data_IF_571740281539
#
_entry.id   IF_571740281539
#
_cell.length_a   1.000
_cell.length_b   1.000
_cell.length_c   1.000
_cell.angle_alpha   90.00
_cell.angle_beta   90.00
_cell.angle_gamma   90.00
#
_symmetry.space_group_name_H-M   'P 1'
#
loop_
_entity.id
_entity.type
_entity.pdbx_description
1 polymer ?
#
# COMPACT_ATOMS: atom_id res chain seq x y z
N UNK A 1 -66.04 6.94 -49.42
CA UNK A 1 -66.38 7.98 -50.45
C UNK A 1 -65.04 9.22 -50.56
N UNK A 2 -64.79 9.54 -51.23
CA UNK A 2 -64.13 10.66 -51.54
C UNK A 2 -63.64 11.54 -50.83
N UNK A 3 -62.35 12.84 -50.96
CA UNK A 3 -61.57 12.73 -52.42
C UNK A 3 -60.97 13.72 -52.01
N UNK A 4 -59.60 13.21 -52.62
CA UNK A 4 -58.37 14.41 -52.55
C UNK A 4 -58.50 15.76 -53.05
N UNK A 5 -57.72 16.95 -52.70
CA UNK A 5 -57.32 17.91 -53.97
C UNK A 5 -55.81 18.43 -53.20
N UNK A 6 -54.66 18.16 -53.56
CA UNK A 6 -53.79 18.99 -54.00
C UNK A 6 -52.97 19.87 -54.42
N UNK A 7 -52.43 20.19 -53.64
CA UNK A 7 -50.29 20.54 -54.63
C UNK A 7 -50.54 22.36 -55.16
N UNK A 8 -49.48 22.80 -54.79
CA UNK A 8 -48.66 23.79 -55.80
C UNK A 8 -47.73 24.46 -55.05
N UNK A 9 -46.24 24.12 -54.47
CA UNK A 9 -45.28 24.51 -55.55
C UNK A 9 -44.53 25.78 -55.81
N UNK A 10 -43.42 26.16 -55.69
CA UNK A 10 -42.25 26.59 -56.20
C UNK A 10 -41.29 27.31 -55.00
N UNK A 11 -40.27 27.25 -54.53
CA UNK A 11 -38.89 27.51 -55.78
C UNK A 11 -38.61 29.14 -54.41
N UNK A 12 -37.30 29.40 -54.38
CA UNK A 12 -35.75 28.70 -54.64
C UNK A 12 -34.58 29.10 -53.59
N UNK A 13 -33.40 28.67 -53.24
CA UNK A 13 -32.46 29.30 -53.29
C UNK A 13 -32.37 29.18 -52.04
N UNK A 14 -30.83 28.28 -51.21
CA UNK A 14 -29.47 28.43 -50.88
C UNK A 14 -29.06 29.61 -49.87
N UNK A 15 -28.31 28.88 -48.45
CA UNK A 15 -26.87 28.73 -48.32
C UNK A 15 -26.44 27.51 -47.45
N UNK A 16 -25.74 27.19 -47.80
CA UNK A 16 -24.91 25.79 -47.37
C UNK A 16 -24.23 26.03 -45.98
N UNK A 17 -24.29 25.14 -45.22
CA UNK A 17 -23.60 24.83 -44.24
C UNK A 17 -23.49 23.51 -43.24
N UNK A 18 -22.75 22.27 -43.36
CA UNK A 18 -22.13 21.60 -43.04
C UNK A 18 -21.49 22.16 -42.08
N UNK A 19 -21.70 21.38 -40.92
CA UNK A 19 -20.83 21.47 -39.57
C UNK A 19 -21.17 20.26 -38.78
N UNK A 20 -20.23 19.48 -39.39
CA UNK A 20 -19.55 18.21 -38.83
C UNK A 20 -19.24 18.04 -37.59
N UNK A 21 -20.16 18.54 -35.98
CA UNK A 21 -19.22 18.93 -34.75
C UNK A 21 -18.56 17.37 -34.49
N UNK A 22 -17.71 17.20 -35.02
CA UNK A 22 -16.92 15.97 -34.12
C UNK A 22 -16.29 16.58 -32.75
N UNK A 23 -16.83 15.57 -32.34
CA UNK A 23 -16.75 15.40 -31.02
C UNK A 23 -15.58 14.64 -30.63
N UNK A 24 -14.15 15.40 -31.01
CA UNK A 24 -12.90 14.71 -30.10
C UNK A 24 -13.16 14.11 -28.75
N UNK A 25 -13.49 13.26 -28.23
CA UNK A 25 -13.26 12.81 -26.75
C UNK A 25 -11.89 12.42 -26.94
N UNK A 26 -10.93 13.99 -26.47
CA UNK A 26 -9.92 12.89 -25.74
C UNK A 26 -10.13 12.38 -24.58
N UNK A 27 -10.32 10.64 -24.65
CA UNK A 27 -9.81 9.84 -23.71
C UNK A 27 -8.43 10.12 -23.84
N UNK A 28 -8.01 11.38 -22.66
CA UNK A 28 -6.83 10.90 -21.87
C UNK A 28 -7.33 9.89 -20.99
N UNK A 29 -5.90 9.16 -21.51
CA UNK A 29 -5.67 7.57 -21.83
C UNK A 29 -4.60 7.52 -20.17
N UNK A 30 -5.11 8.08 -18.84
CA UNK A 30 -4.16 8.57 -17.59
C UNK A 30 -3.49 6.79 -17.72
N UNK A 31 -2.63 6.42 -17.96
CA UNK A 31 -2.30 4.93 -17.71
C UNK A 31 -1.69 5.45 -16.44
N UNK A 32 -2.97 4.90 -15.30
CA UNK A 32 -2.32 4.60 -13.84
C UNK A 32 -1.64 3.85 -13.82
N UNK A 33 -0.67 3.72 -13.47
CA UNK A 33 0.63 3.30 -13.23
C UNK A 33 0.44 3.22 -11.57
N UNK A 34 -0.23 1.93 -11.42
CA UNK A 34 -0.01 1.24 -10.36
C UNK A 34 1.16 1.04 -9.46
N UNK A 35 1.31 1.90 -8.38
CA UNK A 35 2.48 1.80 -7.22
C UNK A 35 3.40 1.52 -7.86
N UNK A 36 4.02 2.35 -8.82
CA UNK A 36 5.42 2.20 -9.44
C UNK A 36 6.69 2.60 -8.70
N UNK A 37 7.24 1.93 -7.89
CA UNK A 37 8.83 1.65 -7.62
C UNK A 37 9.43 2.23 -8.54
N UNK A 38 9.77 3.50 -8.53
CA UNK A 38 11.36 3.92 -9.08
C UNK A 38 12.52 4.52 -8.54
N UNK A 39 12.83 4.45 -7.34
CA UNK A 39 14.06 4.82 -6.78
C UNK A 39 15.20 3.62 -6.90
N UNK A 40 16.35 3.86 -7.67
CA UNK A 40 17.36 3.37 -8.12
C UNK A 40 18.39 4.17 -8.91
N UNK A 41 18.90 5.69 -7.96
CA UNK A 41 20.28 5.68 -8.20
C UNK A 41 21.48 4.81 -7.83
N UNK A 42 21.97 4.54 -8.39
CA UNK A 42 22.90 3.29 -8.87
C UNK A 42 23.92 3.88 -9.77
N UNK A 43 24.75 4.52 -9.24
CA UNK A 43 26.27 4.90 -9.92
C UNK A 43 26.88 3.90 -10.38
N UNK A 44 27.49 3.39 -11.57
CA UNK A 44 29.02 3.79 -11.78
C UNK A 44 29.03 2.90 -12.92
N UNK A 45 29.39 3.52 -14.25
CA UNK A 45 30.60 3.38 -14.63
C UNK A 45 31.50 1.91 -15.44
N UNK A 46 31.40 1.62 -16.47
CA UNK A 46 32.83 1.34 -16.48
C UNK A 46 32.64 0.48 -18.41
N UNK A 47 33.62 1.31 -19.67
CA UNK A 47 34.31 0.91 -20.57
C UNK A 47 33.69 1.25 -21.95
N UNK A 48 34.69 2.37 -22.06
CA UNK A 48 35.39 2.95 -23.23
C UNK A 48 36.86 3.22 -23.50
N UNK A 49 37.29 2.96 -24.11
CA UNK A 49 38.46 2.36 -24.07
C UNK A 49 39.50 3.67 -25.10
N UNK A 50 40.74 4.16 -25.04
CA UNK A 50 42.06 4.85 -25.29
C UNK A 50 41.45 6.19 -25.81
N UNK A 51 42.34 7.40 -25.79
CA UNK A 51 43.87 6.92 -25.94
C UNK A 51 44.60 8.40 -25.99
N UNK A 52 45.37 9.04 -24.95
CA UNK A 52 46.43 10.04 -25.44
C UNK A 52 45.97 11.54 -24.63
N UNK A 53 46.91 12.23 -23.99
CA UNK A 53 48.31 12.59 -24.24
C UNK A 53 48.51 13.64 -23.11
N UNK A 54 49.49 13.64 -22.33
CA UNK A 54 50.47 14.79 -22.15
C UNK A 54 50.13 15.83 -21.02
N UNK A 55 50.81 15.82 -19.61
CA UNK A 55 51.64 16.85 -19.02
C UNK A 55 50.68 17.99 -18.66
N UNK A 56 50.70 18.92 -17.64
CA UNK A 56 51.84 19.97 -17.19
C UNK A 56 50.93 20.66 -16.37
N UNK A 57 51.82 21.47 -14.71
CA UNK A 57 51.49 21.92 -13.69
C UNK A 57 51.23 23.31 -13.68
N UNK A 58 51.08 23.91 -12.22
CA UNK A 58 50.83 25.05 -12.20
C UNK A 58 49.15 25.52 -11.03
N UNK A 59 48.76 25.87 -9.94
CA UNK A 59 49.33 26.75 -9.25
C UNK A 59 48.80 27.82 -9.13
N UNK A 60 48.22 28.44 -8.04
CA UNK A 60 47.96 29.08 -7.34
C UNK A 60 47.05 30.50 -7.47
N UNK A 61 46.47 31.28 -6.67
CA UNK A 61 45.88 32.41 -6.24
C UNK A 61 44.76 32.91 -5.79
N UNK A 62 43.86 32.98 -4.33
CA UNK A 62 43.62 33.98 -3.78
C UNK A 62 42.73 35.05 -4.60
N UNK A 63 41.90 35.72 -4.09
CA UNK A 63 41.89 37.01 -3.23
C UNK A 63 40.61 36.85 -2.62
N UNK A 64 41.00 37.61 -1.13
CA UNK A 64 40.08 38.37 -0.68
C UNK A 64 39.39 39.45 -0.68
N UNK A 65 38.07 39.68 -0.35
CA UNK A 65 38.24 40.94 1.09
C UNK A 65 36.46 40.76 1.38
N UNK A 66 36.89 41.31 2.81
CA UNK A 66 35.94 41.76 3.64
C UNK A 66 35.32 42.92 3.60
N UNK A 67 34.24 43.34 4.05
CA UNK A 67 33.71 44.51 5.04
C UNK A 67 32.25 44.40 5.37
N UNK A 68 32.18 44.40 6.63
CA UNK A 68 30.87 44.40 7.39
C UNK A 68 30.36 45.59 7.67
N UNK A 69 29.19 46.03 7.36
CA UNK A 69 28.27 46.74 8.65
C UNK A 69 26.98 46.21 9.64
N UNK A 70 26.61 46.33 10.89
CA UNK A 70 25.89 45.69 11.52
C UNK A 70 24.63 46.96 11.03
N UNK A 71 23.35 45.98 11.59
CA UNK A 71 22.16 46.47 12.86
C UNK A 71 21.17 45.32 12.68
N UNK A 72 20.68 44.44 13.74
CA UNK A 72 20.49 45.07 15.05
C UNK A 72 19.11 44.69 15.21
N UNK A 73 18.36 44.17 16.41
CA UNK A 73 17.20 43.91 17.07
C UNK A 73 16.66 42.27 16.76
N UNK A 74 15.93 41.19 17.58
CA UNK A 74 15.77 41.44 18.88
C UNK A 74 15.80 40.36 19.77
N UNK A 75 15.51 40.68 21.19
CA UNK A 75 15.62 39.28 21.99
C UNK A 75 14.32 38.34 22.40
N UNK A 76 15.16 36.78 22.73
CA UNK A 76 14.61 36.05 23.76
C UNK A 76 14.61 34.64 23.86
N UNK A 77 14.99 34.18 24.70
CA UNK A 77 15.68 32.72 25.59
C UNK A 77 14.69 31.67 25.75
N UNK A 78 14.89 30.55 25.75
CA UNK A 78 14.49 29.64 26.05
C UNK A 78 13.28 28.76 25.95
N UNK A 79 12.72 27.99 25.40
CA UNK A 79 13.15 26.32 26.64
C UNK A 79 13.77 25.37 25.23
N UNK A 80 15.01 24.88 25.20
CA UNK A 80 15.46 23.24 25.12
C UNK A 80 14.68 22.28 25.87
N UNK A 81 13.54 22.13 24.65
CA UNK A 81 12.18 20.49 24.96
C UNK A 81 13.80 19.98 25.30
N UNK A 82 14.16 19.02 26.26
CA UNK A 82 15.01 17.89 26.47
C UNK A 82 13.78 16.95 25.42
N UNK A 83 14.23 16.67 23.67
CA UNK A 83 13.59 15.35 23.75
C UNK A 83 13.98 14.16 24.42
N UNK A 84 13.01 13.65 25.09
CA UNK A 84 12.79 12.28 25.87
C UNK A 84 12.98 11.64 24.60
N UNK A 85 14.35 11.41 24.18
CA UNK A 85 14.44 10.00 23.29
C UNK A 85 14.00 8.90 23.86
N UNK A 86 12.92 7.95 23.61
CA UNK A 86 12.17 7.41 23.68
C UNK A 86 13.26 6.11 23.99
N UNK A 87 12.98 5.71 25.02
CA UNK A 87 14.11 4.51 25.57
C UNK A 87 13.98 3.31 24.63
N UNK A 88 14.79 2.95 24.48
CA UNK A 88 14.97 1.41 23.69
C UNK A 88 14.34 0.64 24.51
N UNK A 89 12.76 0.82 24.45
CA UNK A 89 12.40 -0.96 24.74
C UNK A 89 12.56 -2.05 23.36
N UNK A 90 13.30 -2.94 24.14
CA UNK A 90 13.84 -3.99 22.95
C UNK A 90 12.74 -4.48 22.55
N UNK A 91 12.45 -4.70 21.73
CA UNK A 91 11.22 -5.68 20.27
C UNK A 91 11.52 -6.63 21.01
N UNK A 92 10.99 -7.46 21.73
CA UNK A 92 11.25 -9.06 21.90
C UNK A 92 11.29 -9.53 20.74
N UNK A 93 12.33 -10.02 19.79
CA UNK A 93 12.71 -10.98 19.01
C UNK A 93 11.77 -12.40 18.88
N UNK A 94 10.92 -12.73 17.53
CA UNK A 94 10.31 -13.65 17.51
C UNK A 94 11.10 -14.58 17.30
N UNK A 95 10.63 -15.89 17.93
CA UNK A 95 11.50 -16.95 18.07
C UNK A 95 10.61 -17.99 16.44
N UNK A 96 11.65 -18.11 15.41
CA UNK A 96 10.77 -19.01 14.43
C UNK A 96 9.94 -20.52 15.36
N UNK A 97 9.07 -20.59 14.77
CA UNK A 97 8.18 -21.99 15.60
C UNK A 97 7.62 -22.67 14.23
N UNK A 98 7.76 -22.64 12.97
CA UNK A 98 7.42 -23.10 11.83
C UNK A 98 8.67 -23.33 11.01
N UNK A 99 8.80 -24.88 10.71
CA UNK A 99 9.31 -25.49 9.82
C UNK A 99 8.70 -26.27 8.81
N UNK A 100 9.63 -26.77 7.70
CA UNK A 100 8.47 -27.91 6.93
C UNK A 100 8.03 -28.92 7.63
N UNK A 101 8.72 -29.30 8.67
CA UNK A 101 7.98 -30.72 9.27
C UNK A 101 7.63 -30.41 10.73
N UNK A 102 7.91 -29.69 11.44
CA UNK A 102 7.18 -29.33 12.39
C UNK A 102 6.45 -27.47 12.76
N UNK A 103 5.27 -28.05 13.28
CA UNK A 103 4.63 -26.26 13.27
C UNK A 103 4.38 -26.38 15.20
N UNK A 104 4.95 -25.59 15.67
CA UNK A 104 4.85 -25.25 17.09
C UNK A 104 4.78 -23.66 17.35
N UNK A 105 4.09 -23.68 16.66
CA UNK A 105 3.48 -21.87 17.01
C UNK A 105 2.13 -22.46 17.92
N UNK A 106 1.62 -21.14 18.35
CA UNK A 106 0.79 -20.65 19.52
C UNK A 106 0.37 -20.23 18.40
N UNK A 107 -1.27 -20.89 17.93
CA UNK A 107 -2.01 -20.54 17.48
C UNK A 107 -3.66 -20.57 18.24
N UNK A 108 -4.30 -19.66 17.68
CA UNK A 108 -5.89 -18.71 18.09
C UNK A 108 -6.54 -19.07 17.34
N UNK A 109 -8.27 -18.68 17.79
CA UNK A 109 -9.15 -18.67 16.34
C UNK A 109 -9.66 -16.96 17.03
N UNK A 110 -9.98 -16.25 16.13
CA UNK A 110 -10.91 -15.39 16.06
C UNK A 110 -11.93 -15.41 15.53
N UNK A 111 -13.48 -15.39 16.28
CA UNK A 111 -14.64 -16.00 15.76
C UNK A 111 -15.02 -14.21 15.71
N UNK A 112 -15.88 -13.87 14.06
CA UNK A 112 -16.46 -13.00 13.75
C UNK A 112 -17.66 -13.01 13.74
N UNK A 113 -18.28 -12.13 14.88
CA UNK A 113 -19.82 -12.94 14.76
C UNK A 113 -20.84 -12.18 13.82
N UNK A 114 -20.16 -11.12 13.33
CA UNK A 114 -20.72 -10.84 11.88
C UNK A 114 -21.43 -11.45 10.83
N UNK A 115 -20.74 -12.40 10.27
CA UNK A 115 -21.12 -13.38 9.25
C UNK A 115 -20.32 -15.07 9.87
N UNK A 116 -20.50 -15.12 11.42
CA UNK A 116 -19.87 -16.46 11.39
C UNK A 116 -18.56 -17.32 10.87
N UNK A 117 -17.53 -16.25 10.00
CA UNK A 117 -16.63 -16.44 9.64
C UNK A 117 -15.42 -16.60 11.71
N UNK A 118 -14.58 -18.07 11.24
CA UNK A 118 -13.22 -18.08 11.93
C UNK A 118 -12.28 -17.86 11.32
N UNK A 119 -11.47 -16.86 11.70
CA UNK A 119 -10.10 -16.99 11.31
C UNK A 119 -9.39 -17.73 12.52
N UNK A 120 -8.25 -18.35 11.53
CA UNK A 120 -6.64 -18.45 12.58
C UNK A 120 -5.80 -17.35 13.24
N UNK A 121 -5.71 -17.19 14.29
CA UNK A 121 -4.71 -16.43 14.81
C UNK A 121 -3.27 -16.86 15.02
N UNK A 122 -2.08 -15.94 15.16
CA UNK A 122 -0.73 -16.55 15.53
C UNK A 122 -0.16 -15.69 16.49
N UNK A 123 0.23 -15.92 17.52
CA UNK A 123 0.97 -15.27 18.38
C UNK A 123 2.60 -15.13 18.09
N UNK A 124 2.79 -13.62 17.65
CA UNK A 124 4.16 -13.25 16.97
C UNK A 124 4.76 -12.56 18.21
N UNK A 125 5.74 -13.11 18.62
CA UNK A 125 6.26 -11.80 20.48
C UNK A 125 4.84 -11.69 21.13
N UNK A 126 4.89 -10.69 21.44
CA UNK A 126 3.74 -10.30 22.51
C UNK A 126 2.23 -10.22 21.96
N UNK A 127 2.25 -10.16 20.40
CA UNK A 127 1.17 -9.67 19.71
C UNK A 127 0.05 -11.06 19.47
N UNK A 128 -0.96 -10.55 19.06
CA UNK A 128 -2.10 -11.83 18.13
C UNK A 128 -2.85 -11.00 17.10
N UNK A 129 -1.77 -12.13 16.33
CA UNK A 129 -2.23 -11.73 14.54
C UNK A 129 -3.43 -12.41 13.96
N UNK A 130 -4.04 -11.89 13.22
CA UNK A 130 -4.40 -13.01 11.89
C UNK A 130 -3.69 -13.03 11.22
N UNK A 131 -3.97 -15.26 11.21
CA UNK A 131 -2.89 -15.73 9.92
C UNK A 131 -3.47 -15.71 8.79
N UNK A 132 -4.81 -15.38 8.98
CA UNK A 132 -6.08 -15.31 7.37
C UNK A 132 -5.90 -14.17 7.49
N UNK A 133 -6.31 -13.23 6.20
CA UNK A 133 -6.53 -12.53 5.41
C UNK A 133 -8.07 -11.83 6.09
N UNK A 134 -8.70 -11.11 6.62
CA UNK A 134 -10.08 -11.01 6.97
C UNK A 134 -10.82 -10.89 5.31
N UNK A 135 -11.93 -11.94 5.38
CA UNK A 135 -13.14 -12.19 4.42
C UNK A 135 -14.14 -11.48 4.16
N UNK A 136 -14.24 -10.25 5.75
CA UNK A 136 -16.00 -9.74 5.71
C UNK A 136 -16.35 -9.04 4.32
N UNK A 137 -17.55 -8.95 3.96
CA UNK A 137 -17.92 -8.85 2.82
C UNK A 137 -18.56 -7.46 3.24
N UNK A 138 -18.19 -6.14 3.59
CA UNK A 138 -18.65 -4.65 3.60
C UNK A 138 -19.63 -4.31 2.83
N UNK A 139 -20.36 -3.19 3.33
CA UNK A 139 -21.17 -2.85 2.88
C UNK A 139 -20.84 -2.29 1.23
N UNK A 140 -19.77 -1.67 1.11
CA UNK A 140 -18.75 -1.04 0.17
C UNK A 140 -17.11 -1.19 0.37
N UNK A 141 -16.97 -1.16 -1.00
CA UNK A 141 -15.39 -1.17 -0.83
C UNK A 141 -14.29 -1.68 -0.56
N UNK A 142 -15.45 -3.41 -0.67
CA UNK A 142 -14.55 -4.90 -0.39
C UNK A 142 -14.87 -5.39 -1.53
N UNK A 143 -13.99 -6.13 -2.37
CA UNK A 143 -13.81 -6.76 -3.71
C UNK A 143 -13.14 -8.52 -3.17
N UNK A 144 -13.93 -9.48 -3.93
CA UNK A 144 -12.86 -10.32 -3.93
C UNK A 144 -11.89 -10.31 -5.52
N UNK A 145 -10.62 -10.87 -5.47
CA UNK A 145 -9.84 -10.74 -6.64
C UNK A 145 -10.35 -10.99 -8.08
N UNK A 146 -10.18 -10.04 -9.03
CA UNK A 146 -11.09 -10.25 -10.40
C UNK A 146 -12.21 -10.38 -10.32
N UNK A 147 -13.21 -10.09 -9.27
CA UNK A 147 -14.54 -9.36 -9.53
C UNK A 147 -14.78 -8.46 -10.80
N UNK A 148 -16.32 -9.07 -11.57
CA UNK A 148 -17.06 -8.32 -12.04
C UNK A 148 -17.96 -8.55 -11.97
N UNK A 149 -18.85 -7.63 -12.50
CA UNK A 149 -20.57 -7.68 -12.53
C UNK A 149 -20.83 -8.54 -12.79
N UNK A 150 -20.21 -9.30 -13.62
CA UNK A 150 -21.07 -10.56 -14.25
C UNK A 150 -20.47 -11.70 -13.35
N UNK A 151 -19.29 -11.76 -12.28
CA UNK A 151 -18.46 -12.90 -12.46
C UNK A 151 -18.29 -12.15 -10.90
N UNK A 152 -18.21 -12.65 -9.64
CA UNK A 152 -18.14 -12.60 -8.72
C UNK A 152 -17.16 -13.03 -7.57
N UNK A 153 -16.16 -13.87 -8.79
CA UNK A 153 -15.03 -14.38 -8.08
C UNK A 153 -14.76 -15.08 -6.59
N UNK A 154 -15.90 -15.71 -6.41
CA UNK A 154 -16.12 -16.18 -4.65
C UNK A 154 -15.34 -16.93 -4.10
N UNK A 155 -14.55 -17.96 -5.32
CA UNK A 155 -13.29 -18.53 -5.15
C UNK A 155 -12.11 -17.67 -4.65
N UNK A 156 -11.86 -16.37 -4.99
CA UNK A 156 -10.74 -15.94 -5.05
C UNK A 156 -10.76 -15.31 -3.68
N UNK A 157 -12.28 -14.84 -2.94
CA UNK A 157 -12.39 -14.66 -1.78
C UNK A 157 -12.02 -15.82 -0.55
N UNK A 158 -12.20 -16.79 -0.80
CA UNK A 158 -11.84 -18.01 -0.10
C UNK A 158 -10.66 -18.24 -0.01
N UNK A 159 -9.90 -18.09 -1.22
CA UNK A 159 -8.53 -18.11 -1.09
C UNK A 159 -7.84 -17.17 -0.69
N UNK A 160 -7.90 -15.95 -1.05
CA UNK A 160 -6.93 -15.08 -0.64
C UNK A 160 -7.69 -14.08 0.65
N UNK A 161 -9.13 -14.20 0.47
CA UNK A 161 -9.93 -13.21 1.62
C UNK A 161 -10.25 -12.04 0.55
N UNK A 162 -10.37 -10.58 1.21
CA UNK A 162 -11.24 -9.62 0.35
C UNK A 162 -9.96 -8.62 0.35
N UNK A 163 -9.92 -7.38 -0.37
CA UNK A 163 -9.54 -6.42 -0.91
C UNK A 163 -10.21 -5.49 -0.37
N UNK A 164 -9.76 -4.51 0.58
CA UNK A 164 -10.59 -3.05 0.77
C UNK A 164 -9.72 -2.21 0.58
N UNK A 165 -10.99 -0.90 -0.04
CA UNK A 165 -10.39 0.41 0.53
C UNK A 165 -10.02 1.19 1.63
N UNK A 166 -9.43 1.41 1.35
CA UNK A 166 -8.79 1.98 2.98
C UNK A 166 -9.43 2.77 3.58
N UNK A 167 -10.62 3.43 3.25
CA UNK A 167 -11.91 3.93 4.25
C UNK A 167 -12.49 3.17 4.64
N UNK A 168 -13.16 1.86 3.87
CA UNK A 168 -13.35 1.00 4.70
C UNK A 168 -12.83 0.52 5.59
N UNK A 169 -11.68 0.01 5.23
CA UNK A 169 -10.86 -0.82 6.30
C UNK A 169 -10.55 -0.10 7.66
N UNK A 170 -10.41 1.08 7.52
CA UNK A 170 -10.37 1.69 8.69
C UNK A 170 -12.04 2.12 9.25
N UNK A 171 -13.13 1.56 8.58
CA UNK A 171 -14.46 2.08 8.78
C UNK A 171 -14.78 3.09 8.96
N UNK A 172 -14.76 3.71 8.00
CA UNK A 172 -14.95 5.13 7.49
C UNK A 172 -15.61 4.92 6.28
N UNK A 173 -16.70 5.80 5.84
CA UNK A 173 -16.89 6.41 4.42
C UNK A 173 -16.21 6.62 3.55
N UNK A 174 -16.33 6.48 2.08
CA UNK A 174 -15.73 7.14 1.12
C UNK A 174 -15.73 8.87 0.93
N UNK A 175 -17.10 9.28 1.71
CA UNK A 175 -17.12 10.83 1.79
C UNK A 175 -16.49 11.18 3.01
N UNK A 176 -16.29 10.45 4.05
CA UNK A 176 -15.29 11.07 5.12
C UNK A 176 -13.62 10.82 4.74
N UNK A 177 -13.25 10.22 3.92
CA UNK A 177 -11.51 10.22 3.73
C UNK A 177 -11.73 10.23 2.26
N UNK A 178 -11.83 11.10 1.66
CA UNK A 178 -11.86 11.39 0.63
C UNK A 178 -10.48 11.78 0.01
N UNK A 179 -10.33 11.56 -1.33
CA UNK A 179 -9.22 12.60 -2.15
C UNK A 179 -9.05 13.83 -2.14
N UNK A 180 -7.96 14.29 -1.62
CA UNK A 180 -8.18 15.65 -1.00
C UNK A 180 -8.18 15.98 0.91
N UNK A 181 -8.46 15.25 1.62
CA UNK A 181 -8.86 15.74 2.83
C UNK A 181 -7.85 14.23 3.82
N UNK A 182 -7.73 15.35 4.93
CA UNK A 182 -7.52 14.36 5.72
C UNK A 182 -8.14 13.19 6.97
N UNK A 183 -8.20 12.13 6.51
CA UNK A 183 -9.23 11.59 7.45
C UNK A 183 -8.99 11.29 9.01
N UNK A 184 -9.70 11.88 9.53
CA UNK A 184 -9.90 11.98 11.34
C UNK A 184 -9.82 10.82 12.06
N UNK A 185 -9.03 9.45 11.64
CA UNK A 185 -9.52 8.65 12.60
C UNK A 185 -9.23 9.14 13.91
N UNK A 186 -9.47 8.20 15.02
CA UNK A 186 -9.98 8.43 16.65
C UNK A 186 -8.49 8.43 17.10
N UNK A 187 -8.08 8.34 17.81
CA UNK A 187 -7.12 8.44 18.71
C UNK A 187 -6.86 6.75 19.47
N UNK A 188 -5.85 6.28 19.08
CA UNK A 188 -5.59 5.14 19.78
C UNK A 188 -5.51 3.61 18.39
N UNK A 189 -6.15 2.50 19.35
CA UNK A 189 -6.37 1.88 18.25
C UNK A 189 -7.76 1.89 17.17
N UNK A 190 -7.81 2.07 15.92
CA UNK A 190 -8.59 2.00 15.10
C UNK A 190 -9.21 0.31 14.61
N UNK A 191 -10.25 0.28 15.17
CA UNK A 191 -10.77 -0.77 15.03
C UNK A 191 -11.47 -1.02 13.48
N UNK A 192 -11.78 -0.19 12.90
CA UNK A 192 -12.26 -0.20 11.44
C UNK A 192 -12.78 -1.58 11.06
N UNK A 193 -12.44 -2.33 9.97
CA UNK A 193 -13.49 -3.27 9.75
C UNK A 193 -12.71 -4.64 10.40
N UNK A 194 -11.85 -4.22 11.52
CA UNK A 194 -11.54 -5.82 12.59
C UNK A 194 -13.18 -6.04 13.38
N UNK A 195 -13.02 -7.69 13.80
CA UNK A 195 -14.14 -7.95 14.32
C UNK A 195 -14.04 -7.11 16.18
N UNK A 196 -14.75 -7.30 17.10
CA UNK A 196 -14.55 -6.53 18.09
C UNK A 196 -13.52 -6.91 19.32
N UNK A 197 -12.75 -6.17 19.42
CA UNK A 197 -11.21 -6.37 20.68
C UNK A 197 -10.16 -6.56 19.49
N UNK A 198 -10.41 -6.55 18.26
CA UNK A 198 -9.35 -6.43 16.97
C UNK A 198 -9.60 -4.78 16.46
N UNK A 199 -8.09 -4.82 15.97
CA UNK A 199 -7.83 -3.74 14.96
C UNK A 199 -6.75 -3.66 14.05
N UNK A 200 -7.06 -2.64 13.28
CA UNK A 200 -6.24 -2.44 12.15
C UNK A 200 -5.03 -1.73 12.62
N UNK A 201 -3.73 -2.30 12.18
CA UNK A 201 -1.94 -2.10 13.09
C UNK A 201 -2.18 -0.78 12.54
N UNK A 202 -1.16 -0.07 13.26
CA UNK A 202 -0.45 1.04 12.88
C UNK A 202 1.04 0.44 12.31
N UNK A 203 1.79 1.87 11.53
CA UNK A 203 2.91 1.77 10.99
C UNK A 203 4.24 1.43 12.43
N UNK A 204 3.74 1.42 13.17
CA UNK A 204 4.57 1.17 14.75
C UNK A 204 4.13 -0.12 15.03
N UNK A 205 3.33 -1.26 15.13
CA UNK A 205 2.88 -2.59 15.43
C UNK A 205 3.45 -2.86 14.02
N UNK A 206 3.24 -2.83 13.10
CA UNK A 206 3.91 -3.02 11.24
C UNK A 206 5.29 -3.26 11.96
N UNK A 207 6.18 -2.23 12.40
CA UNK A 207 7.33 -2.32 12.84
C UNK A 207 7.83 -3.27 13.60
N UNK A 208 7.16 -3.08 14.76
CA UNK A 208 7.86 -4.19 15.63
C UNK A 208 7.76 -5.64 15.05
N UNK A 209 6.03 -5.69 14.59
CA UNK A 209 6.43 -7.37 13.20
C UNK A 209 7.90 -7.30 12.66
N UNK A 210 7.95 -6.63 12.06
CA UNK A 210 9.27 -6.54 10.75
C UNK A 210 10.57 -6.60 11.93
N UNK A 211 10.64 -5.81 12.62
CA UNK A 211 11.92 -6.23 13.52
C UNK A 211 12.17 -7.48 14.73
N UNK A 212 10.48 -7.98 15.16
CA UNK A 212 10.54 -8.87 16.17
C UNK A 212 11.22 -10.07 14.84
N UNK A 213 10.23 -10.01 13.85
CA UNK A 213 10.44 -11.49 12.97
C UNK A 213 11.96 -11.63 12.07
N UNK A 214 12.53 -10.28 11.99
CA UNK A 214 13.45 -9.81 11.04
C UNK A 214 14.93 -9.79 11.69
N UNK A 215 14.88 -9.45 13.00
CA UNK A 215 15.86 -9.41 13.92
C UNK A 215 16.16 -7.90 13.14
N UNK A 216 17.54 -7.49 14.00
CA UNK A 216 17.74 -5.76 13.66
C UNK A 216 18.53 -5.44 11.95
N UNK A 217 18.69 -6.31 11.22
CA UNK A 217 18.79 -5.76 9.57
C UNK A 217 17.65 -6.22 8.98
N UNK A 218 16.74 -6.62 9.35
CA UNK A 218 15.58 -7.25 8.70
C UNK A 218 15.38 -7.71 7.06
N UNK A 219 16.44 -8.02 6.77
CA UNK A 219 17.10 -8.52 5.49
C UNK A 219 16.00 -9.45 4.76
N UNK A 220 15.53 -10.75 5.92
CA UNK A 220 14.68 -11.79 5.50
C UNK A 220 13.57 -11.94 6.38
N UNK A 221 12.97 -11.07 6.68
CA UNK A 221 11.53 -10.71 7.15
C UNK A 221 10.76 -11.29 6.45
N UNK A 222 10.36 -10.83 4.92
CA UNK A 222 9.76 -10.71 3.81
C UNK A 222 9.66 -12.74 3.95
N UNK A 223 10.59 -13.39 3.14
CA UNK A 223 10.32 -15.12 3.42
C UNK A 223 9.90 -15.41 4.54
N UNK A 224 10.49 -15.48 5.70
CA UNK A 224 9.99 -15.65 7.33
C UNK A 224 8.26 -15.21 7.19
N UNK A 225 7.28 -14.24 6.35
CA UNK A 225 5.99 -14.33 7.10
C UNK A 225 5.20 -14.89 5.91
N UNK A 226 5.96 -14.87 4.73
CA UNK A 226 5.24 -15.17 3.16
C UNK A 226 4.81 -16.71 3.24
N UNK A 227 3.69 -16.64 3.11
CA UNK A 227 3.00 -18.31 2.67
C UNK A 227 3.89 -19.36 1.71
N UNK A 228 3.95 -20.54 2.14
CA UNK A 228 5.14 -21.55 1.34
C UNK A 228 4.48 -21.69 0.13
N UNK A 229 2.87 -21.51 -0.12
CA UNK A 229 2.52 -21.28 -1.12
C UNK A 229 1.70 -20.44 -2.13
N UNK A 230 1.11 -21.05 -3.10
CA UNK A 230 0.33 -19.24 -4.32
C UNK A 230 1.34 -18.32 -4.70
N UNK A 231 3.21 -17.96 -3.69
CA UNK A 231 3.81 -17.02 -4.80
C UNK A 231 4.74 -17.57 -5.33
N UNK A 232 4.71 -17.09 -6.98
CA UNK A 232 5.82 -16.93 -8.41
C UNK A 232 6.92 -17.78 -7.60
N UNK A 233 6.97 -18.58 -7.83
CA UNK A 233 8.85 -18.87 -7.48
C UNK A 233 9.88 -17.60 -8.09
N UNK A 234 10.60 -17.25 -7.67
CA UNK A 234 11.77 -16.93 -7.94
C UNK A 234 13.20 -17.49 -7.44
N UNK A 235 14.06 -17.73 -8.59
CA UNK A 235 15.56 -18.38 -8.05
C UNK A 235 16.57 -17.54 -7.00
N UNK A 236 16.24 -18.29 -6.68
CA UNK A 236 17.48 -18.14 -5.06
C UNK A 236 16.43 -17.25 -3.82
N UNK A 237 15.07 -17.43 -4.21
CA UNK A 237 13.52 -17.25 -2.86
C UNK A 237 13.42 -18.14 -2.28
N UNK A 238 13.30 -18.39 -1.00
CA UNK A 238 12.28 -19.71 -0.51
C UNK A 238 11.56 -19.02 0.29
N UNK A 239 10.41 -18.82 0.29
CA UNK A 239 9.38 -18.93 1.26
C UNK A 239 9.26 -19.87 2.08
N UNK A 240 9.13 -19.61 3.97
CA UNK A 240 9.41 -20.57 4.62
C UNK A 240 8.40 -20.33 6.04
N UNK A 241 7.59 -19.03 6.05
CA UNK A 241 6.29 -19.08 6.80
C UNK A 241 6.67 -19.27 8.47
N UNK A 242 7.74 -19.16 8.83
CA UNK A 242 8.59 -19.55 9.86
C UNK A 242 7.86 -19.19 11.79
N UNK A 243 6.96 -18.38 11.43
CA UNK A 243 6.17 -17.60 12.49
C UNK A 243 4.58 -17.76 12.17
N UNK A 244 4.19 -18.44 11.07
CA UNK A 244 3.06 -19.38 10.86
C UNK A 244 1.73 -17.94 10.60
N UNK A 245 2.57 -16.36 10.00
CA UNK A 245 1.67 -15.70 9.93
C UNK A 245 0.46 -15.60 8.16
N UNK A 246 1.73 -16.65 7.40
CA UNK A 246 0.93 -17.57 6.10
C UNK A 246 0.77 -16.07 5.50
N UNK A 247 1.27 -14.90 4.58
CA UNK A 247 0.91 -13.87 4.30
C UNK A 247 0.80 -14.55 2.63
N UNK A 248 -0.98 -14.19 1.95
CA UNK A 248 -0.73 -14.74 0.83
C UNK A 248 -0.66 -13.51 0.24
N UNK A 249 -0.45 -13.99 -1.29
CA UNK A 249 0.17 -12.61 -2.69
C UNK A 249 -1.51 -12.28 -3.33
N UNK A 250 -2.23 -11.69 -2.34
CA UNK A 250 -3.29 -11.56 -2.54
C UNK A 250 -3.91 -10.04 -3.95
N UNK A 251 -2.50 -9.62 -3.76
CA UNK A 251 -2.49 -8.80 -5.18
C UNK A 251 -3.39 -7.66 -4.27
N UNK A 252 -3.48 -6.67 -5.53
CA UNK A 252 -4.62 -5.19 -5.49
C UNK A 252 -5.60 -5.15 -6.07
N UNK A 253 -6.48 -4.19 -5.77
CA UNK A 253 -7.06 -3.69 -6.81
C UNK A 253 -7.16 -2.16 -6.83
N UNK A 254 -6.83 -1.76 -8.31
CA UNK A 254 -6.16 -0.29 -8.64
C UNK A 254 -7.45 0.87 -8.45
N UNK A 255 -7.40 1.66 -8.23
CA UNK A 255 -8.34 3.09 -8.19
C UNK A 255 -9.26 2.85 -9.92
N UNK A 256 -8.91 2.58 -11.00
CA UNK A 256 -9.72 2.22 -11.52
C UNK A 256 -10.61 0.85 -11.42
N UNK A 257 -10.33 -0.08 -11.15
CA UNK A 257 -11.29 -1.24 -10.39
C UNK A 257 -10.51 -2.54 -11.15
N UNK A 258 -9.36 -2.33 -11.83
CA UNK A 258 -8.29 -3.07 -12.09
C UNK A 258 -8.03 -4.25 -11.17
N UNK A 259 -7.45 -5.53 -10.79
CA UNK A 259 -6.90 -5.92 -10.38
C UNK A 259 -5.28 -6.17 -11.17
N UNK A 260 -4.43 -6.58 -9.78
CA UNK A 260 -2.76 -6.84 -10.18
C UNK A 260 -2.24 -7.43 -8.99
N UNK A 261 -1.11 -8.01 -9.47
CA UNK A 261 -0.32 -8.81 -8.96
C UNK A 261 -0.59 -9.95 -8.28
N UNK A 262 -1.55 -10.56 -8.40
CA UNK A 262 -1.97 -12.28 -7.52
C UNK A 262 -1.10 -13.35 -7.89
N UNK A 263 -0.68 -14.03 -7.12
CA UNK A 263 0.96 -14.72 -6.85
C UNK A 263 2.15 -13.88 -6.42
N UNK A 264 2.23 -12.35 -7.11
CA UNK A 264 3.78 -11.72 -7.14
C UNK A 264 3.42 -10.66 -5.46
N UNK A 265 2.43 -10.02 -5.15
CA UNK A 265 2.33 -9.13 -4.26
C UNK A 265 1.59 -9.15 -3.06
N UNK A 266 1.83 -9.05 -1.59
CA UNK A 266 0.65 -8.39 -0.67
C UNK A 266 0.78 -7.32 -0.59
N UNK A 267 -0.24 -7.36 0.11
CA UNK A 267 -0.42 -5.50 0.40
C UNK A 267 -1.18 -5.81 1.66
N UNK A 268 -1.09 -5.30 2.75
CA UNK A 268 -1.95 -5.08 4.02
C UNK A 268 -1.78 -3.13 4.69
N UNK A 269 -2.79 -3.28 4.54
CA UNK A 269 -3.39 -1.75 5.44
C UNK A 269 -2.67 -1.67 6.61
N UNK A 270 -2.11 0.05 7.01
CA UNK A 270 -2.08 0.29 7.85
C UNK A 270 -2.84 1.08 8.73
N UNK A 271 -3.45 1.51 9.34
CA UNK A 271 -4.60 2.28 10.16
C UNK A 271 -3.46 4.00 10.02
N UNK A 272 -2.47 3.90 10.24
CA UNK A 272 -1.16 5.24 9.72
C UNK A 272 -1.76 5.88 8.24
N UNK A 273 -1.76 7.32 8.22
CA UNK A 273 -1.26 7.79 7.22
C UNK A 273 -0.29 8.59 7.53
N UNK A 274 0.83 8.79 6.06
CA UNK A 274 1.67 9.58 6.02
C UNK A 274 1.18 10.74 5.67
N UNK A 275 0.56 11.27 4.86
CA UNK A 275 -0.25 12.45 4.10
C UNK A 275 -1.67 12.24 3.80
N UNK A 276 -2.40 13.61 4.06
CA UNK A 276 -3.99 13.56 3.67
C UNK A 276 -4.25 12.58 2.42
N UNK A 277 -3.52 12.21 1.55
CA UNK A 277 -3.83 11.41 0.25
C UNK A 277 -3.07 9.83 0.09
N UNK A 278 -2.34 9.86 1.20
CA UNK A 278 -1.21 8.68 1.26
C UNK A 278 -1.48 7.64 2.25
N UNK A 279 -2.21 6.96 2.42
CA UNK A 279 -2.29 5.57 3.66
C UNK A 279 -1.32 4.65 3.60
N UNK A 280 -0.89 4.47 4.75
CA UNK A 280 0.28 3.40 4.73
C UNK A 280 -0.12 2.07 4.51
N UNK A 281 1.09 1.17 4.25
CA UNK A 281 0.50 -0.30 4.37
C UNK A 281 1.40 -0.88 4.13
N UNK A 282 1.75 -2.28 4.56
CA UNK A 282 3.27 -3.34 4.43
C UNK A 282 3.26 -3.96 3.26
N UNK A 283 3.90 -3.84 2.75
CA UNK A 283 4.07 -4.89 1.52
C UNK A 283 5.19 -5.98 1.26
N UNK A 284 4.92 -7.49 0.87
CA UNK A 284 5.52 -8.13 0.42
C UNK A 284 6.06 -8.48 -1.23
N UNK A 285 6.77 -8.76 -1.75
CA UNK A 285 7.21 -9.14 -2.97
C UNK A 285 7.47 -10.30 -2.83
N UNK A 286 7.21 -11.39 -4.22
CA UNK A 286 7.86 -12.46 -4.55
C UNK A 286 9.61 -12.34 -4.84
N UNK A 287 9.97 -11.14 -5.30
CA UNK A 287 11.29 -11.17 -5.53
C UNK A 287 12.13 -10.71 -4.49
N UNK A 288 11.27 -10.51 -3.82
CA UNK A 288 12.16 -9.98 -2.40
C UNK A 288 12.11 -10.54 -1.00
N UNK A 289 13.44 -10.39 -0.55
CA UNK A 289 13.20 -11.17 1.22
C UNK A 289 12.83 -10.57 1.91
N UNK A 290 12.80 -8.84 1.76
CA UNK A 290 12.11 -8.12 3.01
C UNK A 290 10.95 -8.29 2.99
N UNK A 291 10.27 -7.45 4.22
CA UNK A 291 8.95 -6.60 4.37
C UNK A 291 9.56 -5.07 4.58
N UNK A 292 8.55 -4.34 4.38
CA UNK A 292 9.14 -2.66 4.10
C UNK A 292 7.12 -1.80 3.81
N UNK A 293 7.26 -1.04 4.57
CA UNK A 293 6.13 -0.13 4.81
C UNK A 293 6.22 1.04 3.71
N UNK A 294 5.17 1.01 3.11
CA UNK A 294 5.15 2.04 2.21
C UNK A 294 3.81 2.91 2.38
N UNK A 295 3.47 3.76 1.42
CA UNK A 295 2.33 4.36 0.96
C UNK A 295 2.05 4.61 -0.37
N UNK A 296 0.57 4.85 -0.29
CA UNK A 296 0.16 4.94 -1.90
C UNK A 296 -1.05 6.15 -1.84
N UNK A 297 -1.87 6.28 -3.12
CA UNK A 297 -3.03 7.28 -2.56
C UNK A 297 -4.46 6.56 -2.64
N UNK A 298 -4.81 6.93 -1.99
CA UNK A 298 -6.31 6.29 -1.47
C UNK A 298 -7.07 6.06 -2.99
N UNK A 299 -8.00 4.70 -2.63
CA UNK A 299 -8.57 4.49 -3.48
C UNK A 299 -8.23 3.39 -4.33
N UNK A 300 -7.12 2.89 -3.95
CA UNK A 300 -6.68 1.43 -3.89
C UNK A 300 -7.38 0.11 -3.30
N UNK A 301 -7.46 -0.79 -3.27
CA UNK A 301 -7.92 -1.51 -2.15
C UNK A 301 -6.52 -2.75 -2.07
N UNK A 302 -6.50 -3.32 -0.82
CA UNK A 302 -5.19 -4.06 -0.47
C UNK A 302 -6.06 -5.04 0.80
N UNK A 303 -5.48 -6.38 1.32
CA UNK A 303 -5.96 -7.21 1.77
C UNK A 303 -5.61 -6.56 3.97
N UNK A 304 -6.77 -6.74 4.60
CA UNK A 304 -6.11 -6.94 6.07
C UNK A 304 -5.83 -7.80 7.01
N UNK A 305 -4.85 -7.43 7.84
CA UNK A 305 -4.75 -8.35 9.27
C UNK A 305 -4.98 -7.58 10.02
N UNK A 306 -5.87 -7.83 11.02
CA UNK A 306 -5.97 -7.32 12.32
C UNK A 306 -5.20 -8.23 13.58
N UNK A 307 -4.97 -6.82 14.26
CA UNK A 307 -3.93 -6.99 15.39
C UNK A 307 -5.14 -6.98 17.04
N UNK A 308 -5.01 -8.01 17.70
CA UNK A 308 -5.65 -7.89 18.53
C UNK A 308 -5.26 -6.79 20.09
N UNK A 309 -6.25 -6.17 20.09
CA UNK A 309 -5.76 -5.00 21.49
C UNK A 309 -5.22 -5.75 22.40
N UNK A 310 -4.42 -4.77 23.28
CA UNK A 310 -4.14 -5.49 24.49
C UNK A 310 -4.93 -5.02 25.76
N UNK A 311 -5.08 -6.20 26.57
CA UNK A 311 -5.85 -5.91 27.91
C UNK A 311 -5.20 -4.82 28.65
#
# INVERSE_FOLDING_TARGET
>A
MKKSFQRVFATQNLFQGKQSLSIFMLAAIFALSGCDDSSSASSNETEASSSSVVSSDNEVKSSSSTKENKDSSDSKSSSSVKVSILSSSSVALATPCKTETEDNCEYGTLNDERDGQIYKTVKIGDQWWMAENLNYEAASGSYCYGETKSDPKTENCATYGRLYIWSTAVGMSEDECVYGSYCSLLRGNVQGICPDGWHIPTNDEWGVLIIAVGGSNSSTTGVKLKATTLWKAKDGITNVDAVGFAALPAGDRGVGGGFYGVGSLAYFWSASQYKVDYPNFMTLRYDWRTASLSYCQKGEGFSVRCVKDSD
#
